data_IF_021651760429
#
_entry.id   IF_021651760429
#
_cell.length_a   1.000
_cell.length_b   1.000
_cell.length_c   1.000
_cell.angle_alpha   90.00
_cell.angle_beta   90.00
_cell.angle_gamma   90.00
#
_symmetry.space_group_name_H-M   'P 1'
#
loop_
_entity.id
_entity.type
_entity.pdbx_description
1 polymer ?
2 non-polymer ?
3 non-polymer ?
4 water ?
#
# COMPACT_ATOMS: atom_id res chain seq x y z
N UNK A 22 6.76 -26.48 -12.68
CA UNK A 22 5.85 -25.35 -12.57
C UNK A 22 6.62 -24.08 -12.22
N UNK A 24 7.66 -20.28 -10.66
CA UNK A 24 7.98 -19.83 -9.30
C UNK A 24 6.75 -19.36 -8.51
N UNK A 25 6.71 -19.75 -7.24
CA UNK A 25 5.71 -19.24 -6.30
C UNK A 25 6.09 -17.83 -5.90
N UNK A 26 5.17 -17.15 -5.24
CA UNK A 26 5.38 -15.78 -4.84
C UNK A 26 6.37 -15.69 -3.68
N UNK A 27 6.44 -16.78 -2.90
CA UNK A 27 7.29 -16.85 -1.74
C UNK A 27 8.61 -17.61 -2.04
N UNK A 28 9.64 -17.44 -1.20
CA UNK A 28 9.69 -16.52 -0.05
C UNK A 28 9.75 -15.07 -0.50
N UNK A 29 9.24 -14.16 0.32
CA UNK A 29 9.13 -12.77 -0.08
C UNK A 29 9.83 -11.90 0.93
N UNK A 30 10.59 -10.92 0.44
CA UNK A 30 11.27 -9.97 1.30
C UNK A 30 10.23 -9.17 2.04
N UNK A 31 10.35 -9.19 3.37
CA UNK A 31 9.42 -8.51 4.26
C UNK A 31 10.19 -7.79 5.39
N UNK A 32 9.44 -7.02 6.19
CA UNK A 32 9.96 -6.33 7.36
C UNK A 32 8.96 -6.50 8.48
N UNK A 33 9.42 -7.05 9.61
CA UNK A 33 8.52 -7.25 10.73
C UNK A 33 8.84 -6.27 11.80
N UNK A 34 7.84 -6.04 12.66
CA UNK A 34 7.93 -5.08 13.72
C UNK A 34 7.91 -5.79 15.08
N UNK A 35 8.88 -5.44 15.91
CA UNK A 35 9.01 -5.95 17.29
C UNK A 35 9.37 -4.81 18.28
N UNK A 36 8.64 -4.72 19.41
CA UNK A 36 7.52 -5.62 19.72
C UNK A 36 6.34 -5.38 18.81
N UNK A 37 5.62 -6.45 18.47
CA UNK A 37 4.51 -6.26 17.55
C UNK A 37 3.47 -5.26 18.08
N UNK A 38 2.98 -4.42 17.17
CA UNK A 38 1.91 -3.45 17.41
C UNK A 38 2.41 -2.19 18.13
N UNK A 39 3.67 -2.19 18.56
CA UNK A 39 4.24 -1.03 19.26
C UNK A 39 4.47 0.12 18.27
N UNK A 40 4.03 1.32 18.62
CA UNK A 40 4.15 2.47 17.72
C UNK A 40 5.61 2.87 17.48
N UNK A 41 6.47 2.44 18.40
CA UNK A 41 7.90 2.66 18.30
C UNK A 41 8.68 1.34 18.20
N UNK A 42 8.03 0.29 17.71
CA UNK A 42 8.71 -0.99 17.56
C UNK A 42 9.81 -0.86 16.50
N UNK A 43 10.82 -1.72 16.61
CA UNK A 43 11.94 -1.75 15.68
C UNK A 43 11.61 -2.63 14.46
N UNK A 44 12.06 -2.23 13.28
CA UNK A 44 11.84 -3.03 12.07
C UNK A 44 13.03 -3.96 11.84
N UNK A 45 12.81 -5.19 11.41
CA UNK A 45 13.94 -6.01 10.92
C UNK A 45 13.55 -6.71 9.63
N UNK A 46 14.52 -6.91 8.75
CA UNK A 46 14.26 -7.57 7.47
C UNK A 46 14.18 -9.08 7.66
N UNK A 47 13.14 -9.69 7.09
CA UNK A 47 12.94 -11.13 7.09
C UNK A 47 12.32 -11.64 5.78
N UNK A 48 12.65 -12.89 5.40
CA UNK A 48 11.90 -13.59 4.34
C UNK A 48 10.59 -14.10 4.90
N UNK A 49 9.49 -13.80 4.20
CA UNK A 49 8.20 -14.30 4.62
C UNK A 49 7.95 -15.62 3.92
N UNK A 50 7.71 -16.66 4.71
CA UNK A 50 7.39 -17.99 4.21
C UNK A 50 6.01 -18.45 4.67
N UNK A 51 5.08 -18.64 3.73
CA UNK A 51 3.77 -19.12 4.14
C UNK A 51 3.74 -20.64 4.28
N UNK A 52 2.62 -21.15 4.79
CA UNK A 52 2.38 -22.58 4.83
C UNK A 52 2.23 -23.15 3.44
N UNK A 53 2.57 -24.44 3.28
CA UNK A 53 2.32 -25.14 2.03
C UNK A 53 0.85 -25.38 1.79
N UNK A 54 0.13 -25.78 2.83
CA UNK A 54 -1.30 -26.07 2.76
C UNK A 54 -1.97 -25.87 4.11
N UNK A 55 -3.26 -25.54 4.10
CA UNK A 55 -4.07 -25.63 5.32
C UNK A 55 -4.41 -27.07 5.59
N UNK A 56 -4.70 -27.38 6.85
CA UNK A 56 -5.05 -28.73 7.28
C UNK A 56 -6.54 -28.99 7.13
N UNK A 57 -7.30 -27.93 6.92
CA UNK A 57 -8.73 -28.08 6.73
C UNK A 57 -9.22 -26.86 6.01
N UNK A 58 -10.43 -26.92 5.44
CA UNK A 58 -10.94 -25.79 4.67
C UNK A 58 -11.51 -24.70 5.58
N UNK A 59 -10.61 -24.03 6.30
CA UNK A 59 -11.00 -22.92 7.16
C UNK A 59 -11.89 -21.93 6.41
N UNK A 60 -12.91 -21.42 7.08
CA UNK A 60 -13.72 -20.33 6.55
C UNK A 60 -13.18 -18.96 6.98
N UNK A 61 -12.88 -18.11 6.01
CA UNK A 61 -12.32 -16.79 6.28
C UNK A 61 -13.28 -15.72 5.78
N UNK A 62 -13.76 -14.89 6.69
CA UNK A 62 -14.57 -13.74 6.30
C UNK A 62 -13.61 -12.61 6.00
N UNK A 63 -13.72 -11.99 4.82
CA UNK A 63 -12.84 -10.90 4.43
C UNK A 63 -13.71 -9.67 4.16
N UNK A 64 -13.44 -8.59 4.91
CA UNK A 64 -14.20 -7.34 4.83
C UNK A 64 -13.35 -6.19 4.27
N UNK A 65 -13.76 -5.71 3.10
CA UNK A 65 -13.06 -4.66 2.37
C UNK A 65 -13.80 -3.34 2.51
N UNK A 66 -13.08 -2.23 2.45
CA UNK A 66 -13.74 -0.91 2.47
C UNK A 66 -14.61 -0.66 1.22
N UNK A 67 -14.17 -1.23 0.09
CA UNK A 67 -14.79 -1.02 -1.22
C UNK A 67 -14.02 -1.88 -2.22
N UNK A 69 -13.42 -0.33 -5.49
CA UNK A 69 -13.54 0.75 -6.47
C UNK A 69 -12.29 1.08 -7.26
N UNK A 70 -11.13 0.60 -6.82
CA UNK A 70 -9.90 0.94 -7.53
C UNK A 70 -8.99 -0.25 -7.69
N UNK A 71 -7.87 -0.03 -8.40
CA UNK A 71 -6.96 -1.11 -8.74
C UNK A 71 -6.26 -1.62 -7.48
N UNK A 72 -6.02 -0.71 -6.55
CA UNK A 72 -5.34 -1.06 -5.32
C UNK A 72 -6.10 -2.17 -4.59
N UNK A 73 -7.37 -1.96 -4.29
CA UNK A 73 -8.14 -2.98 -3.58
C UNK A 73 -8.45 -4.18 -4.47
N UNK A 74 -8.49 -4.00 -5.79
CA UNK A 74 -8.55 -5.16 -6.67
C UNK A 74 -7.28 -6.01 -6.51
N UNK A 75 -6.14 -5.38 -6.38
CA UNK A 75 -4.91 -6.09 -6.08
C UNK A 75 -4.93 -6.85 -4.77
N UNK A 76 -5.44 -6.21 -3.71
CA UNK A 76 -5.57 -6.91 -2.44
C UNK A 76 -6.53 -8.11 -2.60
N UNK A 77 -7.64 -7.92 -3.32
CA UNK A 77 -8.61 -8.98 -3.59
C UNK A 77 -7.92 -10.18 -4.26
N UNK A 78 -7.15 -9.89 -5.28
CA UNK A 78 -6.43 -10.93 -6.02
C UNK A 78 -5.54 -11.75 -5.08
N UNK A 79 -4.80 -11.09 -4.19
CA UNK A 79 -3.93 -11.76 -3.24
C UNK A 79 -4.71 -12.65 -2.29
N UNK A 80 -5.77 -12.10 -1.72
CA UNK A 80 -6.58 -12.89 -0.76
C UNK A 80 -7.21 -14.09 -1.47
N UNK A 81 -7.71 -13.91 -2.68
CA UNK A 81 -8.41 -14.99 -3.40
C UNK A 81 -7.42 -16.06 -3.82
N UNK A 82 -6.27 -15.62 -4.31
CA UNK A 82 -5.31 -16.57 -4.83
C UNK A 82 -4.62 -17.32 -3.68
N UNK A 83 -4.37 -16.64 -2.56
CA UNK A 83 -3.72 -17.33 -1.44
C UNK A 83 -4.73 -18.29 -0.78
N UNK A 84 -6.00 -17.90 -0.69
CA UNK A 84 -7.01 -18.83 -0.17
C UNK A 84 -7.10 -20.10 -1.05
N UNK A 85 -7.13 -19.93 -2.37
CA UNK A 85 -7.09 -21.08 -3.28
C UNK A 85 -5.84 -21.94 -3.07
N UNK A 86 -4.67 -21.32 -2.97
CA UNK A 86 -3.40 -22.06 -2.86
C UNK A 86 -3.38 -22.91 -1.60
N UNK A 87 -3.88 -22.33 -0.51
CA UNK A 87 -3.84 -23.01 0.81
C UNK A 87 -4.97 -24.00 0.97
N UNK A 88 -6.00 -23.89 0.13
CA UNK A 88 -7.15 -24.77 0.24
C UNK A 88 -8.22 -24.33 1.22
N UNK A 89 -8.42 -23.02 1.37
CA UNK A 89 -9.39 -22.53 2.36
C UNK A 89 -10.48 -21.78 1.63
N UNK A 90 -11.57 -21.50 2.35
CA UNK A 90 -12.77 -20.87 1.78
C UNK A 90 -12.88 -19.44 2.20
N UNK A 92 -14.86 -15.82 2.00
CA UNK A 92 -16.15 -15.17 1.72
C UNK A 92 -15.85 -13.68 1.85
N UNK A 93 -15.75 -12.97 0.72
CA UNK A 93 -15.36 -11.56 0.77
C UNK A 93 -16.57 -10.67 0.56
N UNK A 94 -16.68 -9.65 1.41
CA UNK A 94 -17.71 -8.63 1.33
C UNK A 94 -17.02 -7.25 1.29
N UNK A 95 -17.65 -6.28 0.62
CA UNK A 95 -17.09 -4.92 0.54
C UNK A 95 -18.21 -3.89 0.77
N UNK A 96 -17.86 -2.81 1.50
CA UNK A 96 -18.88 -1.92 2.06
C UNK A 96 -19.30 -0.82 1.12
N UNK A 97 -18.63 -0.70 -0.02
CA UNK A 97 -19.00 0.24 -1.03
C UNK A 97 -18.39 1.64 -0.94
N UNK A 98 -17.47 1.87 -0.01
CA UNK A 98 -16.84 3.17 0.07
C UNK A 98 -16.40 3.55 1.46
N UNK A 99 -15.46 4.47 1.55
CA UNK A 99 -14.97 4.92 2.86
C UNK A 99 -15.98 5.76 3.63
N UNK A 100 -17.12 6.08 3.02
CA UNK A 100 -18.21 6.72 3.74
C UNK A 100 -19.06 5.69 4.52
N UNK A 101 -18.73 4.42 4.37
CA UNK A 101 -19.67 3.36 4.75
C UNK A 101 -19.22 2.53 5.95
N UNK A 102 -18.73 3.19 7.00
CA UNK A 102 -18.32 2.48 8.21
C UNK A 102 -19.48 1.61 8.77
N UNK A 103 -20.69 2.15 8.84
CA UNK A 103 -21.81 1.40 9.41
C UNK A 103 -22.14 0.14 8.62
N UNK A 104 -21.94 0.17 7.31
CA UNK A 104 -22.20 -1.01 6.50
C UNK A 104 -21.09 -2.04 6.75
N UNK A 105 -19.86 -1.58 6.95
CA UNK A 105 -18.78 -2.51 7.23
C UNK A 105 -19.03 -3.20 8.58
N UNK A 106 -19.50 -2.44 9.56
CA UNK A 106 -19.82 -3.03 10.84
C UNK A 106 -20.89 -4.11 10.68
N UNK A 107 -21.97 -3.81 9.97
CA UNK A 107 -23.06 -4.78 9.80
C UNK A 107 -22.60 -5.99 8.99
N UNK A 108 -21.77 -5.77 7.96
CA UNK A 108 -21.28 -6.88 7.12
C UNK A 108 -20.40 -7.84 7.93
N UNK A 109 -19.52 -7.29 8.78
CA UNK A 109 -18.73 -8.09 9.71
C UNK A 109 -19.62 -8.81 10.75
N UNK A 110 -20.53 -8.09 11.37
CA UNK A 110 -21.44 -8.72 12.33
C UNK A 110 -22.15 -9.90 11.66
N UNK A 111 -22.63 -9.65 10.44
CA UNK A 111 -23.38 -10.66 9.71
C UNK A 111 -22.50 -11.86 9.33
N UNK A 112 -21.24 -11.66 8.93
CA UNK A 112 -20.46 -12.81 8.46
C UNK A 112 -20.10 -13.65 9.69
N UNK A 113 -19.94 -13.00 10.84
CA UNK A 113 -19.66 -13.74 12.07
C UNK A 113 -20.91 -14.51 12.55
N UNK A 114 -22.07 -13.88 12.48
CA UNK A 114 -23.31 -14.54 12.90
C UNK A 114 -23.63 -15.74 12.00
N UNK A 115 -23.28 -15.61 10.73
CA UNK A 115 -23.54 -16.69 9.78
C UNK A 115 -22.62 -17.88 10.01
N UNK A 116 -21.47 -17.62 10.62
CA UNK A 116 -20.50 -18.64 10.95
C UNK A 116 -19.24 -18.47 10.15
N UNK A 117 -18.13 -18.24 10.85
CA UNK A 117 -16.83 -18.13 10.23
C UNK A 117 -15.73 -18.49 11.23
N UNK A 118 -14.54 -18.79 10.73
CA UNK A 118 -13.40 -19.13 11.58
C UNK A 118 -12.48 -17.98 11.93
N UNK A 119 -12.28 -17.07 10.98
CA UNK A 119 -11.45 -15.86 11.19
C UNK A 119 -12.00 -14.73 10.34
N UNK A 120 -11.70 -13.49 10.76
CA UNK A 120 -12.09 -12.29 10.04
C UNK A 120 -10.84 -11.48 9.65
N UNK A 121 -10.70 -11.17 8.36
CA UNK A 121 -9.64 -10.33 7.84
C UNK A 121 -10.28 -9.01 7.44
N UNK A 122 -9.79 -7.90 7.97
CA UNK A 122 -10.43 -6.59 7.80
C UNK A 122 -9.51 -5.53 7.20
N UNK A 123 -9.97 -4.90 6.13
CA UNK A 123 -9.42 -3.66 5.64
C UNK A 123 -10.31 -2.54 6.14
N UNK A 124 -9.89 -1.91 7.25
CA UNK A 124 -10.78 -1.07 8.04
C UNK A 124 -11.04 0.29 7.42
N UNK A 125 -12.31 0.70 7.43
CA UNK A 125 -12.65 2.02 6.94
C UNK A 125 -12.09 3.11 7.88
N UNK A 126 -12.03 2.86 9.19
CA UNK A 126 -11.31 3.79 10.05
C UNK A 126 -10.52 3.04 11.12
N UNK A 127 -9.53 3.72 11.69
CA UNK A 127 -8.64 3.11 12.67
C UNK A 127 -9.35 2.65 13.95
N UNK A 128 -10.33 3.42 14.44
CA UNK A 128 -11.03 3.18 15.70
C UNK A 128 -12.47 2.69 15.55
N UNK A 129 -13.06 2.85 14.36
CA UNK A 129 -14.50 2.72 14.21
C UNK A 129 -15.04 1.31 14.36
N UNK A 130 -14.16 0.33 14.15
CA UNK A 130 -14.52 -1.08 14.26
C UNK A 130 -14.10 -1.69 15.60
N UNK A 131 -13.52 -0.89 16.47
CA UNK A 131 -12.98 -1.40 17.73
C UNK A 131 -14.04 -2.09 18.60
N UNK A 132 -15.24 -1.55 18.65
CA UNK A 132 -16.29 -2.18 19.45
C UNK A 132 -16.65 -3.56 18.88
N UNK A 133 -16.89 -3.66 17.58
CA UNK A 133 -17.27 -4.95 17.01
C UNK A 133 -16.10 -5.93 17.02
N UNK A 134 -14.89 -5.45 16.80
CA UNK A 134 -13.71 -6.32 16.95
C UNK A 134 -13.60 -6.90 18.37
N UNK A 135 -13.86 -6.09 19.39
CA UNK A 135 -13.81 -6.60 20.77
C UNK A 135 -14.82 -7.72 20.99
N UNK A 136 -15.98 -7.57 20.36
CA UNK A 136 -17.05 -8.55 20.52
C UNK A 136 -16.73 -9.85 19.79
N UNK A 137 -16.18 -9.74 18.59
CA UNK A 137 -15.70 -10.90 17.85
C UNK A 137 -14.62 -11.66 18.59
N UNK A 138 -13.71 -10.93 19.22
CA UNK A 138 -12.61 -11.55 19.94
C UNK A 138 -13.14 -12.36 21.12
N UNK A 139 -14.20 -11.88 21.76
CA UNK A 139 -14.82 -12.63 22.87
C UNK A 139 -15.36 -13.99 22.41
N UNK A 140 -15.49 -14.19 21.09
CA UNK A 140 -15.97 -15.46 20.54
C UNK A 140 -14.82 -16.32 20.05
N UNK A 141 -13.60 -15.91 20.40
CA UNK A 141 -12.40 -16.66 20.04
C UNK A 141 -12.18 -16.76 18.53
N UNK A 142 -12.62 -15.74 17.82
CA UNK A 142 -12.37 -15.63 16.39
C UNK A 142 -11.18 -14.67 16.11
N UNK A 143 -10.11 -15.17 15.47
CA UNK A 143 -8.97 -14.28 15.20
C UNK A 143 -9.36 -13.16 14.24
N UNK A 144 -8.85 -11.95 14.48
CA UNK A 144 -9.12 -10.81 13.61
C UNK A 144 -7.77 -10.31 13.09
N UNK A 145 -7.65 -10.24 11.77
CA UNK A 145 -6.43 -9.78 11.10
C UNK A 145 -6.62 -8.38 10.51
N UNK A 146 -5.70 -7.49 10.83
CA UNK A 146 -5.65 -6.11 10.35
C UNK A 146 -4.90 -6.04 9.01
N UNK A 147 -5.64 -5.78 7.94
CA UNK A 147 -5.10 -5.82 6.56
C UNK A 147 -5.03 -4.41 5.97
N UNK A 148 -3.82 -4.02 5.61
CA UNK A 148 -3.49 -2.80 4.87
C UNK A 148 -3.61 -1.48 5.64
N UNK A 149 -4.78 -1.22 6.23
CA UNK A 149 -5.08 0.15 6.69
C UNK A 149 -4.66 0.50 8.11
N UNK A 150 -4.76 -0.45 9.04
CA UNK A 150 -4.33 -0.20 10.41
C UNK A 150 -5.52 0.04 11.30
N UNK A 151 -5.62 -0.79 12.32
CA UNK A 151 -6.68 -0.75 13.31
C UNK A 151 -6.07 -0.59 14.69
N UNK A 152 -6.66 0.28 15.51
CA UNK A 152 -6.09 0.57 16.85
C UNK A 152 -6.59 -0.37 17.94
N UNK A 153 -7.59 -1.20 17.62
CA UNK A 153 -8.07 -2.18 18.59
C UNK A 153 -6.97 -3.08 19.15
N UNK A 154 -6.90 -3.23 20.47
CA UNK A 154 -5.95 -4.19 21.05
C UNK A 154 -6.29 -5.65 20.82
N UNK A 155 -7.49 -5.94 20.31
CA UNK A 155 -7.92 -7.31 20.07
C UNK A 155 -7.63 -7.85 18.66
N UNK A 156 -6.68 -7.22 17.99
CA UNK A 156 -6.20 -7.68 16.69
C UNK A 156 -5.15 -8.78 16.90
N UNK A 157 -5.24 -9.88 16.15
CA UNK A 157 -4.27 -10.97 16.32
C UNK A 157 -2.98 -10.75 15.52
N UNK A 158 -3.09 -10.06 14.37
CA UNK A 158 -1.93 -9.88 13.49
C UNK A 158 -2.20 -8.70 12.56
N UNK A 159 -1.12 -8.07 12.11
CA UNK A 159 -1.16 -7.02 11.09
C UNK A 159 -0.41 -7.45 9.84
N UNK A 160 -1.00 -7.13 8.69
CA UNK A 160 -0.37 -7.26 7.38
C UNK A 160 -0.51 -5.92 6.68
N UNK A 161 0.52 -5.10 6.76
CA UNK A 161 0.43 -3.75 6.27
C UNK A 161 1.80 -3.08 6.21
N UNK A 162 1.84 -1.90 5.59
CA UNK A 162 3.07 -1.10 5.54
C UNK A 162 2.80 0.31 6.05
N UNK A 163 3.88 1.08 6.19
CA UNK A 163 3.80 2.51 6.59
C UNK A 163 4.02 3.45 5.43
N UNK A 164 3.18 4.50 5.32
CA UNK A 164 3.37 5.51 4.28
C UNK A 164 4.60 6.37 4.60
N UNK A 165 5.09 6.34 5.84
CA UNK A 165 6.36 7.01 6.13
C UNK A 165 7.44 6.36 5.26
N UNK A 166 7.44 5.04 5.26
CA UNK A 166 8.44 4.27 4.52
C UNK A 166 8.27 4.42 3.01
N UNK A 168 7.22 7.19 1.49
CA UNK A 168 7.84 8.47 1.20
C UNK A 168 9.36 8.42 1.31
N UNK A 169 9.86 7.76 2.35
CA UNK A 169 11.29 7.65 2.62
C UNK A 169 12.03 6.95 1.48
N UNK A 170 11.47 5.87 0.97
CA UNK A 170 12.13 5.11 -0.08
C UNK A 170 12.16 5.95 -1.35
N UNK A 171 11.12 6.75 -1.55
CA UNK A 171 11.05 7.60 -2.74
C UNK A 171 12.17 8.66 -2.63
N UNK A 172 12.28 9.25 -1.46
CA UNK A 172 13.27 10.27 -1.21
C UNK A 172 14.70 9.74 -1.30
N UNK A 173 14.96 8.57 -0.74
CA UNK A 173 16.32 8.00 -0.72
C UNK A 173 16.81 7.67 -2.11
N UNK A 174 15.89 7.16 -2.93
CA UNK A 174 16.13 6.94 -4.35
C UNK A 174 16.68 8.21 -5.03
N UNK A 175 16.04 9.34 -4.80
CA UNK A 175 16.52 10.59 -5.38
C UNK A 175 17.82 11.05 -4.71
N UNK A 176 17.87 10.98 -3.39
CA UNK A 176 19.05 11.43 -2.68
C UNK A 176 20.33 10.69 -3.11
N UNK A 177 20.22 9.40 -3.44
CA UNK A 177 21.36 8.62 -3.89
C UNK A 177 21.87 9.12 -5.24
N UNK A 178 20.94 9.52 -6.11
CA UNK A 178 21.28 10.08 -7.42
C UNK A 178 21.92 11.47 -7.32
N UNK A 179 21.69 12.15 -6.20
CA UNK A 179 22.15 13.52 -6.04
C UNK A 179 22.76 13.78 -4.66
N UNK A 180 23.88 13.12 -4.39
CA UNK A 180 24.50 13.18 -3.06
C UNK A 180 25.04 14.56 -2.72
N UNK A 181 25.31 14.74 -1.43
CA UNK A 181 25.92 15.97 -0.95
C UNK A 181 27.19 16.26 -1.72
N UNK A 182 27.36 17.52 -2.10
CA UNK A 182 28.54 17.94 -2.84
C UNK A 182 28.35 17.97 -4.34
N UNK A 183 27.29 17.36 -4.84
CA UNK A 183 26.97 17.44 -6.26
C UNK A 183 26.00 18.60 -6.49
N UNK A 184 25.79 19.00 -7.76
CA UNK A 184 25.02 20.22 -8.03
C UNK A 184 23.60 20.19 -7.46
N UNK A 185 23.12 21.32 -6.96
CA UNK A 185 21.75 21.41 -6.42
C UNK A 185 20.74 21.10 -7.53
N UNK A 186 19.72 20.29 -7.22
CA UNK A 186 18.61 20.01 -8.13
C UNK A 186 17.32 20.22 -7.39
N UNK A 187 16.33 20.76 -8.09
CA UNK A 187 15.09 21.19 -7.45
C UNK A 187 13.99 20.18 -7.66
N UNK A 188 13.34 19.79 -6.56
CA UNK A 188 12.20 18.88 -6.64
C UNK A 188 10.91 19.62 -6.32
N UNK A 189 9.92 19.49 -7.20
CA UNK A 189 8.57 19.93 -6.91
C UNK A 189 7.88 18.75 -6.27
N UNK A 190 7.30 18.96 -5.09
CA UNK A 190 6.76 17.89 -4.24
C UNK A 190 5.27 18.14 -4.00
N UNK A 191 4.45 17.13 -4.30
CA UNK A 191 3.01 17.26 -4.38
C UNK A 191 2.39 16.10 -3.63
N UNK A 192 2.29 16.24 -2.29
CA UNK A 192 2.07 15.05 -1.44
C UNK A 192 0.63 14.57 -1.33
N UNK A 193 -0.35 15.35 -1.77
CA UNK A 193 -1.75 14.95 -1.66
C UNK A 193 -2.46 15.86 -0.67
N UNK A 194 -3.61 15.43 -0.13
CA UNK A 194 -4.39 16.37 0.68
C UNK A 194 -3.80 16.69 2.07
N UNK A 195 -3.66 17.97 2.35
CA UNK A 195 -3.00 18.45 3.54
C UNK A 195 -3.69 17.90 4.78
N UNK A 196 -2.90 17.36 5.70
CA UNK A 196 -3.42 16.96 6.99
C UNK A 196 -3.93 15.54 7.06
N UNK A 197 -4.09 14.89 5.89
CA UNK A 197 -4.44 13.48 5.86
C UNK A 197 -3.29 12.67 6.48
N UNK A 198 -3.61 11.64 7.26
CA UNK A 198 -2.58 10.86 7.94
C UNK A 198 -1.54 10.32 6.97
N UNK A 199 -2.00 9.65 5.92
CA UNK A 199 -1.07 9.01 4.97
C UNK A 199 -0.16 10.02 4.27
N UNK A 200 -0.73 11.16 3.94
CA UNK A 200 0.01 12.25 3.29
C UNK A 200 1.10 12.81 4.18
N UNK A 201 0.72 13.15 5.42
CA UNK A 201 1.67 13.75 6.35
C UNK A 201 2.80 12.75 6.70
N UNK A 202 2.47 11.46 6.74
CA UNK A 202 3.51 10.44 6.97
C UNK A 202 4.47 10.32 5.77
N UNK A 203 3.94 10.26 4.57
CA UNK A 203 4.76 10.22 3.36
C UNK A 203 5.62 11.48 3.24
N UNK A 204 5.04 12.64 3.58
CA UNK A 204 5.78 13.88 3.59
C UNK A 204 6.99 13.84 4.53
N UNK A 205 6.77 13.45 5.79
CA UNK A 205 7.86 13.36 6.76
C UNK A 205 8.93 12.41 6.28
N UNK A 206 8.53 11.24 5.80
CA UNK A 206 9.49 10.28 5.29
C UNK A 206 10.32 10.81 4.13
N UNK A 207 9.66 11.44 3.17
CA UNK A 207 10.35 12.00 2.00
C UNK A 207 11.35 13.08 2.42
N UNK A 209 12.69 13.58 5.41
CA UNK A 209 13.74 13.04 6.27
C UNK A 209 14.76 12.40 5.35
N UNK A 210 14.29 11.67 4.34
CA UNK A 210 15.20 10.89 3.50
C UNK A 210 16.09 11.74 2.56
N UNK A 211 15.65 12.94 2.17
CA UNK A 211 16.43 13.77 1.25
C UNK A 211 17.35 14.75 1.99
N UNK A 212 17.19 14.81 3.30
CA UNK A 212 18.00 15.69 4.12
C UNK A 212 19.47 15.34 3.96
N UNK A 213 20.31 16.36 3.81
CA UNK A 213 21.75 16.15 3.70
C UNK A 213 22.22 15.76 2.31
N UNK A 214 21.37 15.93 1.29
CA UNK A 214 21.76 15.63 -0.08
C UNK A 214 21.74 16.93 -0.89
N UNK A 215 22.07 16.85 -2.18
CA UNK A 215 22.02 18.04 -3.05
C UNK A 215 20.59 18.38 -3.53
N UNK A 216 19.61 17.61 -3.05
CA UNK A 216 18.21 17.88 -3.35
C UNK A 216 17.71 19.08 -2.58
N UNK A 217 17.09 20.01 -3.31
CA UNK A 217 16.31 21.08 -2.70
C UNK A 217 14.84 20.79 -3.00
N UNK A 218 14.01 20.71 -1.97
CA UNK A 218 12.59 20.51 -2.15
C UNK A 218 11.84 21.84 -2.02
N UNK A 219 11.02 22.15 -3.02
CA UNK A 219 10.22 23.36 -2.96
C UNK A 219 9.21 23.18 -1.85
N UNK A 220 8.60 24.27 -1.38
CA UNK A 220 7.56 24.13 -0.38
C UNK A 220 6.50 23.18 -0.94
N UNK A 221 6.00 22.27 -0.11
CA UNK A 221 4.98 21.31 -0.54
C UNK A 221 3.72 21.98 -1.04
N UNK A 222 3.19 21.45 -2.13
CA UNK A 222 1.94 21.90 -2.71
C UNK A 222 0.95 20.78 -2.54
N UNK A 223 0.08 20.94 -1.53
CA UNK A 223 -0.97 19.96 -1.23
C UNK A 223 -2.21 20.20 -2.05
N UNK A 224 -2.98 19.13 -2.24
CA UNK A 224 -4.31 19.26 -2.80
C UNK A 224 -4.96 17.89 -2.88
N UNK A 225 -6.26 17.87 -3.16
CA UNK A 225 -7.01 16.62 -3.32
C UNK A 225 -6.43 15.79 -4.47
N UNK A 226 -6.63 14.47 -4.40
CA UNK A 226 -6.10 13.53 -5.40
C UNK A 226 -6.99 13.48 -6.64
N UNK A 227 -7.40 14.65 -7.10
CA UNK A 227 -8.09 14.83 -8.36
C UNK A 227 -7.10 15.18 -9.46
N UNK A 228 -7.31 14.65 -10.65
CA UNK A 228 -6.41 14.86 -11.78
C UNK A 228 -6.25 16.33 -12.10
N UNK A 229 -7.34 17.08 -12.15
CA UNK A 229 -7.27 18.48 -12.57
C UNK A 229 -6.57 19.33 -11.50
N UNK A 230 -6.91 19.05 -10.25
CA UNK A 230 -6.31 19.73 -9.11
C UNK A 230 -4.79 19.56 -9.12
N UNK A 231 -4.33 18.33 -9.25
CA UNK A 231 -2.88 18.04 -9.24
C UNK A 231 -2.17 18.56 -10.51
N UNK A 232 -2.82 18.43 -11.67
CA UNK A 232 -2.26 19.03 -12.87
C UNK A 232 -2.05 20.55 -12.75
N UNK A 233 -3.03 21.26 -12.18
CA UNK A 233 -2.94 22.70 -12.00
C UNK A 233 -1.80 23.04 -11.04
N UNK A 234 -1.63 22.27 -9.97
CA UNK A 234 -0.48 22.48 -9.08
C UNK A 234 0.86 22.33 -9.83
N UNK A 235 0.99 21.28 -10.63
CA UNK A 235 2.23 21.05 -11.35
C UNK A 235 2.45 22.16 -12.38
N UNK A 236 1.40 22.55 -13.09
CA UNK A 236 1.49 23.66 -14.05
C UNK A 236 2.04 24.91 -13.37
N UNK A 237 1.41 25.27 -12.25
CA UNK A 237 1.79 26.47 -11.53
C UNK A 237 3.24 26.39 -11.06
N UNK A 238 3.67 25.20 -10.65
CA UNK A 238 5.04 25.01 -10.17
C UNK A 238 6.04 25.21 -11.32
N UNK A 239 5.75 24.63 -12.47
CA UNK A 239 6.64 24.75 -13.63
C UNK A 239 6.74 26.20 -14.06
N UNK A 240 5.65 26.94 -13.94
CA UNK A 240 5.66 28.34 -14.32
C UNK A 240 6.59 29.11 -13.39
N UNK A 241 6.48 28.81 -12.09
CA UNK A 241 7.25 29.52 -11.06
C UNK A 241 8.73 29.15 -11.04
N UNK A 242 9.04 27.88 -11.31
CA UNK A 242 10.40 27.35 -11.23
C UNK A 242 10.75 26.63 -12.52
N UNK A 243 11.09 27.40 -13.55
CA UNK A 243 11.28 26.78 -14.87
C UNK A 243 12.37 25.71 -14.88
N UNK A 244 13.26 25.72 -13.90
CA UNK A 244 14.37 24.77 -13.84
C UNK A 244 14.16 23.58 -12.93
N UNK A 245 12.91 23.35 -12.49
CA UNK A 245 12.60 22.16 -11.70
C UNK A 245 13.18 20.96 -12.42
N UNK A 246 13.81 20.05 -11.68
CA UNK A 246 14.39 18.84 -12.28
C UNK A 246 13.47 17.61 -12.10
N UNK A 247 12.78 17.55 -10.96
CA UNK A 247 11.84 16.45 -10.69
C UNK A 247 10.51 16.94 -10.21
N UNK A 248 9.46 16.26 -10.63
CA UNK A 248 8.12 16.43 -10.13
C UNK A 248 7.76 15.13 -9.43
N UNK A 249 7.60 15.20 -8.11
CA UNK A 249 7.31 14.00 -7.33
C UNK A 249 6.10 14.25 -6.48
N UNK A 250 5.30 13.19 -6.29
CA UNK A 250 4.14 13.33 -5.42
C UNK A 250 3.20 12.16 -5.56
N UNK A 251 1.89 12.38 -5.45
CA UNK A 251 0.98 11.26 -5.53
C UNK A 251 1.02 10.63 -6.91
N UNK A 252 0.52 9.40 -6.99
CA UNK A 252 0.41 8.73 -8.28
C UNK A 252 -0.46 9.53 -9.22
N UNK A 253 -1.52 10.13 -8.69
CA UNK A 253 -2.38 10.99 -9.49
C UNK A 253 -1.58 12.14 -10.13
N UNK A 254 -0.68 12.71 -9.33
CA UNK A 254 0.17 13.81 -9.76
C UNK A 254 1.11 13.36 -10.90
N UNK A 255 1.78 12.24 -10.70
CA UNK A 255 2.73 11.72 -11.70
C UNK A 255 2.00 11.35 -12.99
N UNK A 256 0.84 10.70 -12.87
CA UNK A 256 0.10 10.35 -14.08
C UNK A 256 -0.37 11.58 -14.83
N UNK A 257 -0.89 12.58 -14.11
CA UNK A 257 -1.38 13.79 -14.77
C UNK A 257 -0.23 14.62 -15.36
N UNK A 258 0.96 14.55 -14.74
CA UNK A 258 2.11 15.36 -15.17
C UNK A 258 2.67 14.90 -16.52
N UNK A 259 2.41 13.65 -16.89
CA UNK A 259 2.99 13.12 -18.14
C UNK A 259 2.56 13.97 -19.34
N UNK A 260 1.28 14.33 -19.37
CA UNK A 260 0.73 15.09 -20.48
C UNK A 260 1.21 16.52 -20.51
N UNK A 261 1.31 17.10 -19.30
CA UNK A 261 1.86 18.45 -19.13
C UNK A 261 3.30 18.53 -19.58
N UNK A 262 4.09 17.54 -19.18
CA UNK A 262 5.49 17.48 -19.61
C UNK A 262 5.56 17.39 -21.12
N UNK A 263 4.75 16.52 -21.69
CA UNK A 263 4.73 16.38 -23.14
C UNK A 263 4.40 17.72 -23.82
N UNK A 264 3.33 18.36 -23.37
CA UNK A 264 2.83 19.56 -24.02
C UNK A 264 3.83 20.72 -23.93
N UNK A 265 4.52 20.80 -22.80
CA UNK A 265 5.49 21.88 -22.58
C UNK A 265 6.86 21.59 -23.20
N UNK A 266 7.00 20.42 -23.83
CA UNK A 266 8.26 20.05 -24.43
C UNK A 266 9.40 19.79 -23.45
N UNK A 267 9.04 19.29 -22.27
CA UNK A 267 9.99 19.03 -21.18
C UNK A 267 10.38 17.57 -21.01
N UNK A 268 10.01 16.70 -21.94
CA UNK A 268 10.29 15.29 -21.74
C UNK A 268 11.81 15.07 -21.59
N UNK A 269 12.20 14.29 -20.58
CA UNK A 269 13.61 14.06 -20.27
C UNK A 269 14.33 15.20 -19.56
N UNK A 270 13.73 16.40 -19.55
CA UNK A 270 14.26 17.53 -18.79
C UNK A 270 13.75 17.51 -17.37
N UNK A 271 12.48 17.10 -17.24
CA UNK A 271 11.86 16.93 -15.94
C UNK A 271 11.44 15.49 -15.83
N UNK A 272 11.89 14.81 -14.77
CA UNK A 272 11.45 13.45 -14.50
C UNK A 272 10.37 13.38 -13.43
N UNK A 273 9.52 12.36 -13.57
CA UNK A 273 8.35 12.21 -12.71
C UNK A 273 8.50 11.05 -11.76
N UNK A 274 8.07 11.25 -10.52
CA UNK A 274 8.06 10.14 -9.57
C UNK A 274 6.77 10.18 -8.78
N UNK A 275 6.30 9.00 -8.37
CA UNK A 275 5.18 8.89 -7.44
C UNK A 275 5.68 8.22 -6.16
N UNK A 276 5.02 8.45 -5.03
CA UNK A 276 5.42 7.74 -3.80
C UNK A 276 4.49 6.55 -3.51
N UNK A 277 3.73 6.15 -4.51
CA UNK A 277 2.99 4.88 -4.40
C UNK A 277 2.61 4.38 -5.81
N UNK A 279 0.30 2.51 -8.90
CA UNK A 279 -1.02 2.38 -9.56
C UNK A 279 -0.78 1.80 -10.95
N UNK A 280 -1.82 1.27 -11.61
CA UNK A 280 -1.58 0.82 -12.99
C UNK A 280 -1.08 1.94 -13.92
N UNK A 281 -1.58 3.15 -13.76
CA UNK A 281 -1.16 4.28 -14.59
C UNK A 281 0.31 4.60 -14.37
N UNK A 282 0.76 4.59 -13.12
CA UNK A 282 2.17 4.82 -12.84
C UNK A 282 3.04 3.68 -13.41
N UNK A 283 2.58 2.45 -13.28
CA UNK A 283 3.28 1.27 -13.80
C UNK A 283 3.46 1.41 -15.32
N UNK A 284 2.40 1.75 -16.04
CA UNK A 284 2.48 1.83 -17.48
C UNK A 284 3.43 2.96 -17.86
N UNK A 285 3.37 4.04 -17.10
CA UNK A 285 4.25 5.17 -17.30
C UNK A 285 5.73 4.79 -17.19
N UNK A 286 6.08 3.97 -16.22
CA UNK A 286 7.47 3.51 -16.03
C UNK A 286 7.86 2.65 -17.20
N UNK A 287 6.98 1.72 -17.57
CA UNK A 287 7.21 0.88 -18.72
C UNK A 287 7.50 1.69 -19.99
N UNK A 288 6.73 2.75 -20.20
CA UNK A 288 6.82 3.53 -21.41
C UNK A 288 7.91 4.63 -21.36
N UNK A 289 8.62 4.74 -20.24
CA UNK A 289 9.71 5.70 -20.12
C UNK A 289 9.27 7.10 -19.74
N UNK A 290 8.00 7.27 -19.41
CA UNK A 290 7.43 8.61 -19.17
C UNK A 290 7.42 8.98 -17.69
N UNK A 291 7.39 7.98 -16.83
CA UNK A 291 7.52 8.18 -15.38
C UNK A 291 8.77 7.45 -14.95
N UNK A 293 10.02 6.55 -11.68
CA UNK A 293 10.05 5.60 -10.54
C UNK A 293 8.91 5.79 -9.57
N UNK A 294 8.60 4.72 -8.84
CA UNK A 294 7.66 4.76 -7.72
C UNK A 294 7.90 3.52 -6.84
N UNK A 295 7.67 3.64 -5.52
CA UNK A 295 7.77 2.46 -4.65
C UNK A 295 6.56 1.54 -4.80
N UNK A 296 6.77 0.26 -4.55
CA UNK A 296 5.65 -0.67 -4.51
C UNK A 296 5.54 -1.23 -3.10
N UNK A 297 4.32 -1.29 -2.58
CA UNK A 297 4.08 -1.91 -1.26
C UNK A 297 3.61 -3.34 -1.37
N UNK A 298 3.64 -3.85 -2.60
CA UNK A 298 3.25 -5.25 -2.83
C UNK A 298 1.90 -5.53 -2.16
N UNK A 300 -0.77 -6.86 -3.14
CA UNK A 300 -1.24 -8.23 -3.38
C UNK A 300 -0.73 -9.18 -2.28
N UNK A 301 0.56 -9.07 -2.00
CA UNK A 301 1.23 -9.86 -0.98
C UNK A 301 0.73 -9.53 0.44
N UNK A 302 0.37 -8.26 0.71
CA UNK A 302 -0.32 -7.93 1.97
C UNK A 302 -1.59 -8.78 2.11
N UNK A 303 -2.35 -8.91 1.04
CA UNK A 303 -3.50 -9.80 1.03
C UNK A 303 -3.15 -11.25 1.28
N UNK A 304 -2.18 -11.79 0.55
CA UNK A 304 -1.73 -13.17 0.79
C UNK A 304 -1.26 -13.44 2.23
N UNK A 305 -0.45 -12.54 2.79
CA UNK A 305 0.07 -12.70 4.14
C UNK A 305 -1.05 -12.74 5.17
N UNK A 306 -2.06 -11.89 5.01
CA UNK A 306 -3.21 -11.90 5.93
C UNK A 306 -3.90 -13.26 5.97
N UNK A 307 -4.07 -13.87 4.80
CA UNK A 307 -4.67 -15.19 4.74
C UNK A 307 -3.77 -16.21 5.42
N UNK A 308 -2.49 -16.19 5.08
CA UNK A 308 -1.54 -17.12 5.72
C UNK A 308 -1.50 -16.97 7.23
N UNK A 309 -1.44 -15.73 7.69
CA UNK A 309 -1.50 -15.46 9.11
C UNK A 309 -2.77 -16.07 9.77
N UNK A 310 -3.93 -15.85 9.16
CA UNK A 310 -5.19 -16.35 9.72
C UNK A 310 -5.12 -17.86 9.88
N UNK A 311 -4.65 -18.53 8.84
CA UNK A 311 -4.60 -20.00 8.85
C UNK A 311 -3.63 -20.48 9.94
N UNK A 312 -2.47 -19.84 10.03
CA UNK A 312 -1.48 -20.25 11.04
C UNK A 312 -2.05 -20.13 12.46
N UNK A 313 -2.75 -19.03 12.71
CA UNK A 313 -3.37 -18.79 14.02
C UNK A 313 -4.41 -19.88 14.28
N UNK A 314 -5.30 -20.12 13.31
CA UNK A 314 -6.36 -21.12 13.49
C UNK A 314 -5.77 -22.51 13.76
N UNK A 315 -4.58 -22.76 13.23
CA UNK A 315 -3.96 -24.08 13.37
C UNK A 315 -2.95 -24.14 14.53
N UNK A 316 -2.83 -23.04 15.27
CA UNK A 316 -1.91 -22.97 16.39
C UNK A 316 -0.44 -22.98 16.01
N UNK A 317 -0.13 -22.59 14.77
CA UNK A 317 1.25 -22.58 14.29
C UNK A 317 1.91 -21.24 14.55
N UNK A 318 3.23 -21.23 14.51
CA UNK A 318 3.98 -20.00 14.62
C UNK A 318 3.58 -19.07 13.48
N UNK A 319 3.56 -17.78 13.77
CA UNK A 319 3.26 -16.79 12.75
C UNK A 319 3.94 -15.49 13.13
N UNK A 320 4.10 -14.65 12.12
CA UNK A 320 4.71 -13.36 12.31
C UNK A 320 3.58 -12.38 12.60
N UNK A 321 3.62 -11.70 13.75
CA UNK A 321 2.45 -10.96 14.20
C UNK A 321 2.24 -9.61 13.54
N UNK A 322 3.33 -8.93 13.21
CA UNK A 322 3.24 -7.60 12.66
C UNK A 322 4.29 -7.47 11.53
N UNK A 323 3.80 -7.51 10.29
CA UNK A 323 4.71 -7.56 9.14
C UNK A 323 4.13 -6.90 7.88
N UNK A 324 5.04 -6.37 7.07
CA UNK A 324 4.71 -5.87 5.75
C UNK A 324 5.73 -6.32 4.72
N UNK A 325 5.32 -6.36 3.44
CA UNK A 325 6.34 -6.55 2.41
C UNK A 325 7.42 -5.46 2.51
N UNK A 326 8.64 -5.81 2.17
CA UNK A 326 9.71 -4.83 2.11
C UNK A 326 9.49 -3.93 0.93
N UNK A 327 9.44 -2.64 1.19
CA UNK A 327 9.15 -1.69 0.13
C UNK A 327 10.41 -1.48 -0.70
N UNK A 328 10.24 -1.44 -2.03
CA UNK A 328 11.34 -1.23 -2.97
C UNK A 328 10.85 -0.34 -4.09
N UNK A 329 11.80 0.36 -4.70
CA UNK A 329 11.46 1.34 -5.72
C UNK A 329 11.53 0.63 -7.08
N UNK A 330 10.46 0.77 -7.85
CA UNK A 330 10.39 0.27 -9.20
C UNK A 330 10.76 1.33 -10.24
N UNK A 331 11.64 0.97 -11.18
CA UNK A 331 12.05 1.86 -12.26
C UNK A 331 12.34 1.05 -13.50
N UNK A 332 12.88 1.67 -14.55
CA UNK A 332 13.08 0.93 -15.80
C UNK A 332 13.98 -0.27 -15.61
N UNK A 333 14.96 -0.16 -14.71
CA UNK A 333 15.98 -1.20 -14.57
C UNK A 333 15.48 -2.47 -13.84
N UNK A 334 14.37 -2.40 -13.09
CA UNK A 334 13.89 -3.60 -12.43
C UNK A 334 12.43 -3.94 -12.69
N UNK A 335 11.70 -3.11 -13.42
CA UNK A 335 10.28 -3.37 -13.53
C UNK A 335 9.99 -4.71 -14.24
N UNK A 336 10.80 -5.07 -15.22
CA UNK A 336 10.61 -6.32 -15.95
C UNK A 336 11.04 -7.55 -15.11
N UNK A 337 11.70 -7.33 -13.97
CA UNK A 337 12.24 -8.47 -13.15
C UNK A 337 11.25 -8.88 -12.07
N UNK A 338 10.23 -8.04 -11.85
CA UNK A 338 9.20 -8.28 -10.85
C UNK A 338 7.91 -8.76 -11.49
N UNK A 339 7.36 -9.90 -11.01
CA UNK A 339 6.04 -10.26 -11.57
C UNK A 339 5.05 -9.17 -11.23
N UNK A 340 4.35 -8.64 -12.23
CA UNK A 340 3.28 -7.67 -11.97
C UNK A 340 2.35 -8.08 -10.87
N UNK A 341 1.97 -9.36 -10.86
CA UNK A 341 0.97 -9.88 -9.93
C UNK A 341 1.42 -9.91 -8.47
N UNK A 342 2.66 -9.52 -8.17
CA UNK A 342 3.03 -9.31 -6.76
C UNK A 342 2.72 -7.87 -6.31
N UNK A 343 2.56 -6.95 -7.27
CA UNK A 343 2.49 -5.52 -6.90
C UNK A 343 1.31 -4.79 -7.47
N UNK A 344 0.54 -5.44 -8.34
CA UNK A 344 -0.69 -4.91 -8.91
C UNK A 344 -1.61 -6.08 -9.24
N UNK A 345 -2.91 -5.80 -9.40
CA UNK A 345 -3.72 -6.89 -9.96
C UNK A 345 -3.37 -7.14 -11.42
N UNK A 346 -3.61 -8.36 -11.93
CA UNK A 346 -3.43 -8.58 -13.36
C UNK A 346 -4.31 -7.63 -14.16
N UNK A 347 -3.90 -7.20 -15.34
CA UNK A 347 -4.83 -6.51 -16.25
C UNK A 347 -6.06 -7.35 -16.51
N UNK A 348 -7.23 -6.72 -16.48
CA UNK A 348 -8.44 -7.41 -16.89
C UNK A 348 -9.05 -8.22 -15.77
N UNK A 349 -8.33 -8.39 -14.66
CA UNK A 349 -8.80 -9.20 -13.55
C UNK A 349 -10.12 -8.63 -13.03
N UNK A 350 -11.08 -9.52 -12.87
CA UNK A 350 -12.38 -9.21 -12.31
C UNK A 350 -12.42 -9.64 -10.84
N UNK A 351 -13.00 -8.79 -9.97
CA UNK A 351 -13.00 -9.14 -8.55
C UNK A 351 -13.65 -10.45 -8.22
N UNK A 352 -13.09 -11.12 -7.22
CA UNK A 352 -13.54 -12.43 -6.75
C UNK A 352 -14.06 -12.35 -5.31
N UNK A 353 -15.23 -12.92 -5.05
CA UNK A 353 -15.84 -12.83 -3.72
C UNK A 353 -15.95 -14.15 -2.98
N UNK A 354 -15.72 -15.24 -3.70
CA UNK A 354 -15.84 -16.60 -3.14
C UNK A 354 -14.86 -17.55 -3.83
#
# INVERSE_FOLDING_TARGET
XHHHHHHSSGVDLGTENLYFQSXAEWYPYDAAKIDPPFAADGKSSDVKYVPLEKASKPWKLCVSFPHXKDAYWLGVDYGVAEESKRLGVKXNLVEAGGYTELNKQISQIEDCVASGTDAVIIGAISADGLNKVIGEIAKKKIPVIDLVNGISSPDIAAKSLVSFYTXGAETGSYLAKKHPAGTPEVVVGWFPGPAGAGWVEAANKGFXDAVKGSAIKVLEPKYGDTGKEVQAKLVEDALQAAPNIRYVAGTAVTAEAAQGLIRERGLKGKVDLLAFYXTPGVYEGIKRGLIXAAPADSXVIQGRIAVDQAVRILEGKDYVKHVGPKIFVVDSANIATVPQANILPPDGFKPVFN
#
